data_IF_962625298177
#
_entry.id   IF_962625298177
#
_cell.length_a   1.000
_cell.length_b   1.000
_cell.length_c   1.000
_cell.angle_alpha   90.00
_cell.angle_beta   90.00
_cell.angle_gamma   90.00
#
_symmetry.space_group_name_H-M   'P 1'
#
loop_
_entity.id
_entity.type
_entity.pdbx_description
1 polymer ?
#
# COMPACT_ATOMS: atom_id res chain seq x y z
N UNK A 1 -14.16 -9.97 -10.61
CA UNK A 1 -13.54 -8.79 -11.62
C UNK A 1 -14.20 -8.13 -10.80
N UNK A 2 -15.65 -7.81 -11.30
CA UNK A 2 -16.34 -6.00 -11.24
C UNK A 2 -16.16 -5.91 -9.61
N UNK A 3 -15.80 -6.31 -8.68
CA UNK A 3 -15.76 -6.23 -7.44
C UNK A 3 -14.07 -5.86 -6.78
N UNK A 4 -13.21 -5.86 -7.72
CA UNK A 4 -11.98 -5.72 -7.32
C UNK A 4 -11.92 -4.62 -8.02
N UNK A 5 -12.14 -4.23 -9.32
CA UNK A 5 -12.49 -3.02 -10.10
C UNK A 5 -12.88 -1.81 -9.33
N UNK A 6 -13.96 -2.10 -8.84
CA UNK A 6 -15.06 -1.14 -7.70
C UNK A 6 -13.81 -0.55 -6.84
N UNK A 7 -13.30 -1.32 -6.13
CA UNK A 7 -12.84 -1.31 -5.24
C UNK A 7 -11.68 -0.36 -5.03
N UNK A 8 -10.86 -0.34 -6.85
CA UNK A 8 -9.80 0.09 -7.19
C UNK A 8 -10.31 1.60 -7.73
N UNK A 9 -11.53 1.70 -8.36
CA UNK A 9 -12.02 2.90 -8.81
C UNK A 9 -12.62 3.87 -7.78
N UNK A 10 -13.03 3.22 -6.53
CA UNK A 10 -13.58 3.99 -5.44
C UNK A 10 -12.69 4.39 -4.76
N UNK A 11 -11.25 3.70 -4.64
CA UNK A 11 -9.96 4.31 -4.30
C UNK A 11 -9.46 5.88 -5.02
N UNK A 12 -9.18 5.16 -6.31
CA UNK A 12 -9.01 6.50 -7.12
C UNK A 12 -9.73 7.75 -6.95
N UNK A 13 -11.30 7.44 -6.67
CA UNK A 13 -11.69 8.74 -6.70
C UNK A 13 -11.66 9.39 -4.86
N UNK A 14 -11.85 8.44 -3.79
CA UNK A 14 -11.32 9.20 -2.41
C UNK A 14 -9.76 9.96 -2.85
N UNK A 15 -8.75 9.12 -3.54
CA UNK A 15 -7.59 9.73 -3.26
C UNK A 15 -7.74 11.09 -4.33
N UNK A 16 -8.07 11.18 -5.28
CA UNK A 16 -8.12 12.28 -6.50
C UNK A 16 -9.16 13.47 -5.56
N UNK A 17 -10.21 12.87 -5.07
CA UNK A 17 -11.01 13.96 -4.69
C UNK A 17 -10.78 14.75 -3.13
N UNK A 18 -9.88 13.85 -2.47
CA UNK A 18 -9.42 14.33 -1.34
C UNK A 18 -8.54 15.77 -1.70
N UNK A 19 -7.00 15.24 -2.29
CA UNK A 19 -6.31 15.73 -2.98
C UNK A 19 -6.59 17.13 -3.81
N UNK A 20 -7.79 16.82 -4.85
CA UNK A 20 -8.70 18.07 -5.63
C UNK A 20 -9.27 19.22 -4.50
N UNK A 21 -9.77 18.63 -3.46
CA UNK A 21 -10.39 19.25 -2.35
C UNK A 21 -9.28 20.34 -1.75
N UNK A 22 -8.01 19.99 -1.13
CA UNK A 22 -7.34 20.43 -0.73
C UNK A 22 -6.08 21.41 -1.62
N UNK A 23 -6.09 20.96 -2.57
CA UNK A 23 -5.19 21.47 -3.50
C UNK A 23 -5.54 22.13 -4.42
N UNK A 24 -7.09 21.88 -4.86
CA UNK A 24 -7.92 22.79 -5.55
C UNK A 24 -7.18 22.63 -7.62
N UNK A 25 -5.93 21.75 -7.32
CA UNK A 25 -5.80 21.34 -9.04
C UNK A 25 -5.59 20.00 -9.19
N UNK A 26 -5.96 19.64 -10.34
CA UNK A 26 -6.59 18.29 -10.77
C UNK A 26 -4.94 17.55 -11.22
N UNK A 27 -3.66 18.26 -11.65
CA UNK A 27 -1.96 17.84 -12.33
C UNK A 27 -1.87 17.11 -10.38
N UNK A 28 -2.29 17.79 -9.14
CA UNK A 28 -1.83 17.54 -8.35
C UNK A 28 -2.58 16.27 -7.34
N UNK A 29 -3.62 15.97 -7.76
CA UNK A 29 -4.83 14.82 -7.74
C UNK A 29 -4.29 14.13 -8.59
N UNK A 30 -4.43 14.15 -9.71
CA UNK A 30 -3.14 12.43 -10.78
C UNK A 30 -2.01 12.83 -10.11
N UNK A 31 -1.22 13.16 -9.64
CA UNK A 31 0.00 12.73 -9.15
C UNK A 31 -0.25 11.47 -7.32
N UNK A 32 -1.03 11.96 -6.96
CA UNK A 32 -1.20 11.71 -5.70
C UNK A 32 -1.91 10.29 -5.89
N UNK A 33 -2.94 9.87 -6.86
CA UNK A 33 -3.17 8.51 -7.82
C UNK A 33 -1.99 7.69 -7.52
N UNK A 34 -1.12 8.02 -7.83
CA UNK A 34 0.79 7.33 -8.15
C UNK A 34 1.15 7.41 -7.10
N UNK A 35 1.74 8.49 -6.68
CA UNK A 35 2.39 8.56 -5.25
C UNK A 35 2.03 7.41 -4.41
N UNK A 36 0.41 7.60 -4.32
CA UNK A 36 0.13 6.33 -3.00
C UNK A 36 0.72 5.27 -2.91
N UNK A 37 0.14 4.25 -4.34
CA UNK A 37 0.53 3.07 -3.95
C UNK A 37 2.25 2.83 -3.62
N UNK A 38 2.82 3.71 -4.22
CA UNK A 38 4.24 3.99 -3.96
C UNK A 38 4.87 4.38 -2.23
N UNK A 39 4.45 5.17 -2.30
CA UNK A 39 4.35 5.62 -0.61
C UNK A 39 3.59 4.36 0.24
N UNK A 40 2.54 3.66 -0.19
CA UNK A 40 2.12 2.80 0.56
C UNK A 40 3.02 1.44 0.36
N UNK A 41 3.64 1.20 -0.42
CA UNK A 41 4.84 0.02 -0.80
C UNK A 41 5.97 0.60 0.27
N UNK A 42 6.66 1.43 -0.29
CA UNK A 42 7.42 2.63 0.76
C UNK A 42 7.34 2.16 1.94
N UNK A 43 6.41 2.46 2.79
CA UNK A 43 5.83 2.41 4.11
C UNK A 43 5.90 0.99 4.83
N UNK A 44 4.95 0.14 3.86
CA UNK A 44 5.15 -1.41 4.62
C UNK A 44 6.32 -1.88 4.38
N UNK A 45 7.10 -1.61 3.29
CA UNK A 45 8.38 -2.50 3.75
C UNK A 45 9.28 -1.59 4.61
N UNK A 46 9.37 -0.38 4.94
CA UNK A 46 10.03 0.33 6.52
C UNK A 46 9.24 -0.06 7.55
N UNK A 47 8.13 -0.54 7.46
CA UNK A 47 6.93 -0.59 8.58
C UNK A 47 7.18 -2.20 9.43
N UNK A 48 7.17 -3.37 7.95
CA UNK A 48 7.45 -4.43 8.57
C UNK A 48 9.11 -4.70 8.90
N UNK A 49 10.22 -3.82 7.79
CA UNK A 49 11.21 -4.20 8.59
C UNK A 49 11.30 -3.33 9.95
N UNK A 50 10.65 -2.29 10.24
CA UNK A 50 10.75 -1.81 11.52
C UNK A 50 10.29 -2.55 12.75
N UNK A 51 9.55 -3.36 12.18
CA UNK A 51 8.45 -4.16 13.25
C UNK A 51 8.95 -5.33 13.49
N UNK A 52 9.65 -6.22 12.88
CA UNK A 52 10.71 -7.74 12.64
C UNK A 52 11.85 -6.51 13.21
N UNK A 53 12.38 -5.38 13.44
CA UNK A 53 13.77 -5.12 14.51
C UNK A 53 13.07 -4.67 15.92
N UNK A 54 12.11 -4.36 16.41
CA UNK A 54 11.28 -4.13 17.47
C UNK A 54 11.11 -5.39 17.90
N UNK A 55 9.89 -6.17 17.15
CA UNK A 55 9.35 -7.03 18.11
C UNK A 55 9.59 -8.46 17.36
N UNK A 56 10.64 -8.67 16.16
CA UNK A 56 10.98 -9.74 15.80
C UNK A 56 11.96 -10.90 16.41
N UNK A 57 11.08 -11.63 17.24
CA UNK A 57 11.57 -13.10 16.47
C UNK A 57 11.43 -13.85 15.50
N UNK A 58 12.33 -14.23 14.60
CA UNK A 58 11.52 -14.67 13.05
C UNK A 58 10.99 -15.70 13.40
N UNK A 59 9.45 -15.58 12.65
CA UNK A 59 9.01 -16.91 12.28
C UNK A 59 9.98 -17.59 11.25
N UNK A 60 10.43 -18.94 11.63
CA UNK A 60 10.75 -19.88 10.58
C UNK A 60 10.54 -19.71 9.63
N UNK A 61 10.27 -18.57 8.32
CA UNK A 61 10.46 -19.56 6.87
C UNK A 61 11.61 -20.38 6.53
N UNK A 62 11.14 -21.73 6.54
CA UNK A 62 12.10 -22.16 5.95
C UNK A 62 12.60 -23.56 6.79
N UNK A 63 11.46 -24.31 7.32
CA UNK A 63 11.22 -25.70 7.93
C UNK A 63 10.24 -26.65 6.60
N UNK A 64 11.07 -26.33 5.27
CA UNK A 64 10.44 -27.45 4.67
C UNK A 64 10.82 -28.48 5.27
N UNK A 65 9.79 -29.13 6.03
CA UNK A 65 10.32 -30.65 6.57
C UNK A 65 10.53 -31.46 5.50
N UNK A 66 11.53 -32.73 5.16
CA UNK A 66 11.32 -33.87 4.53
C UNK A 66 10.56 -34.46 4.65
N UNK A 67 9.57 -34.47 4.14
CA UNK A 67 8.65 -35.77 4.34
C UNK A 67 9.18 -36.90 3.85
N UNK A 68 9.39 -38.32 4.65
CA UNK A 68 9.52 -39.46 4.40
C UNK A 68 8.26 -39.78 3.42
#
# INVERSE_FOLDING_TARGET
MAKTVAFGAMHVCTAFGVSYALSGSVSVAGAVTVVEPVVNMVAHYFFDRAWTRRFGEAPAQGAVAPQP
#
